data_IF_207851409314
#
_entry.id   IF_207851409314
#
_cell.length_a   1.000
_cell.length_b   1.000
_cell.length_c   1.000
_cell.angle_alpha   90.00
_cell.angle_beta   90.00
_cell.angle_gamma   90.00
#
_symmetry.space_group_name_H-M   'P 1'
#
loop_
_entity.id
_entity.type
_entity.pdbx_description
1 polymer ?
#
# COMPACT_ATOMS: atom_id res chain seq x y z
N UNK A 1 5.68 17.07 2.51
CA UNK A 1 6.25 17.37 3.85
C UNK A 1 7.77 16.87 3.49
N UNK A 2 8.05 15.80 2.38
CA UNK A 2 9.60 15.64 2.09
C UNK A 2 10.34 17.16 1.42
N UNK A 3 9.34 17.54 0.33
CA UNK A 3 9.80 18.86 -0.10
C UNK A 3 10.14 20.43 0.91
N UNK A 4 9.42 20.15 1.88
CA UNK A 4 10.08 21.49 2.87
C UNK A 4 10.71 20.87 4.33
N UNK A 5 10.69 19.81 4.38
CA UNK A 5 11.47 19.14 5.82
C UNK A 5 12.65 18.35 5.44
N UNK A 6 12.66 18.25 4.05
CA UNK A 6 13.98 16.96 3.73
C UNK A 6 15.38 17.05 4.45
N UNK A 7 15.94 18.64 4.16
CA UNK A 7 17.19 18.97 4.62
C UNK A 7 17.04 19.47 6.07
N UNK A 8 16.17 20.32 6.30
CA UNK A 8 15.72 20.50 8.32
C UNK A 8 16.12 19.23 8.71
N UNK A 9 15.28 18.28 8.49
CA UNK A 9 15.25 16.56 8.89
C UNK A 9 16.59 15.76 8.98
N UNK A 10 17.69 16.46 7.82
CA UNK A 10 18.75 15.88 7.42
C UNK A 10 19.53 16.61 8.53
N UNK A 11 19.71 18.15 8.77
CA UNK A 11 20.94 18.87 9.33
C UNK A 11 20.55 18.58 11.12
N UNK A 12 19.17 17.79 11.61
CA UNK A 12 18.87 17.62 12.63
C UNK A 12 19.00 16.22 13.05
N UNK A 13 19.42 15.48 12.24
CA UNK A 13 19.73 13.97 12.63
C UNK A 13 17.89 13.61 12.76
N UNK A 14 17.24 14.23 12.09
CA UNK A 14 15.65 13.86 12.37
C UNK A 14 15.01 12.41 11.75
N UNK A 15 14.25 11.66 12.16
CA UNK A 15 13.72 10.67 11.07
C UNK A 15 12.37 11.50 10.96
N UNK A 16 11.76 11.25 9.76
CA UNK A 16 9.72 11.71 9.89
C UNK A 16 9.87 10.96 8.16
N UNK A 17 9.05 9.67 8.99
CA UNK A 17 8.57 8.70 8.20
C UNK A 17 7.41 8.70 7.99
N UNK A 18 6.56 8.96 7.01
CA UNK A 18 4.88 9.30 6.81
C UNK A 18 4.19 7.24 6.39
N UNK A 19 2.95 7.24 6.35
CA UNK A 19 2.11 5.82 6.48
C UNK A 19 2.98 4.98 6.65
N UNK A 20 3.30 5.18 7.94
CA UNK A 20 3.76 3.89 8.91
C UNK A 20 2.11 3.09 9.47
N UNK A 21 1.12 2.95 8.56
CA UNK A 21 -0.11 2.31 8.82
C UNK A 21 -0.55 1.14 8.18
N UNK A 22 -1.32 0.73 8.21
CA UNK A 22 -1.98 -0.52 7.25
C UNK A 22 -1.91 -0.39 5.83
N UNK A 23 -3.05 0.79 5.41
CA UNK A 23 -2.25 1.48 3.87
C UNK A 23 -1.07 1.32 3.53
N UNK A 24 -0.11 1.18 4.00
CA UNK A 24 0.87 1.21 3.14
C UNK A 24 2.12 0.17 4.05
N UNK A 25 2.21 -0.23 5.44
CA UNK A 25 3.18 -0.62 5.76
C UNK A 25 3.18 -2.26 5.08
N UNK A 26 1.62 -3.23 4.87
CA UNK A 26 2.15 -4.38 4.65
C UNK A 26 2.36 -4.19 3.05
N UNK A 27 2.11 -3.84 2.52
CA UNK A 27 2.30 -3.38 1.21
C UNK A 27 3.84 -3.42 0.73
N UNK A 28 4.71 -2.21 1.14
CA UNK A 28 5.94 -1.94 1.37
C UNK A 28 7.31 -3.25 1.77
N UNK A 29 6.25 -3.76 3.06
CA UNK A 29 7.09 -4.90 3.28
C UNK A 29 6.86 -5.96 2.93
N UNK A 30 5.74 -6.30 2.13
CA UNK A 30 5.40 -7.60 1.39
C UNK A 30 6.24 -7.26 0.08
N UNK A 31 6.50 -6.15 -0.13
CA UNK A 31 7.51 -5.64 -1.22
C UNK A 31 8.97 -6.24 -0.82
N UNK A 32 9.52 -6.13 -0.21
CA UNK A 32 10.74 -6.32 0.64
C UNK A 32 10.69 -7.55 0.61
N UNK A 33 9.81 -8.29 1.38
CA UNK A 33 9.91 -9.38 1.47
C UNK A 33 9.73 -10.64 0.64
N UNK A 34 8.92 -10.60 -0.04
CA UNK A 34 9.31 -10.91 -1.84
C UNK A 34 10.60 -10.97 -2.02
N UNK A 35 11.04 -9.87 -2.32
CA UNK A 35 12.60 -9.79 -2.72
C UNK A 35 13.60 -10.15 -2.03
N UNK A 36 13.62 -10.57 -0.87
CA UNK A 36 14.71 -11.01 -0.08
C UNK A 36 14.41 -12.88 -0.25
N UNK A 37 13.11 -12.95 -0.62
CA UNK A 37 12.90 -15.05 -1.28
C UNK A 37 12.98 -14.98 -2.54
N UNK A 38 12.98 -13.71 -3.14
CA UNK A 38 13.12 -14.24 -4.76
C UNK A 38 14.95 -14.71 -4.90
N UNK A 39 15.21 -15.94 -5.78
CA UNK A 39 16.75 -16.30 -6.24
C UNK A 39 17.02 -15.85 -7.38
N UNK A 40 17.39 -14.16 -7.40
CA UNK A 40 17.70 -13.30 -8.25
C UNK A 40 16.66 -12.06 -8.50
N UNK A 41 16.57 -11.36 -9.45
CA UNK A 41 16.34 -9.75 -9.39
C UNK A 41 14.95 -10.00 -9.66
N UNK A 42 14.58 -8.97 -8.83
CA UNK A 42 13.04 -8.89 -9.11
C UNK A 42 12.47 -7.46 -10.24
N UNK A 43 12.05 -8.26 -11.33
CA UNK A 43 11.48 -6.92 -12.46
C UNK A 43 9.83 -6.46 -11.59
N UNK A 44 9.06 -6.79 -11.13
CA UNK A 44 7.80 -6.71 -10.99
C UNK A 44 7.47 -7.25 -10.08
N UNK A 45 6.13 -6.89 -9.07
CA UNK A 45 5.20 -7.12 -8.31
C UNK A 45 3.80 -6.69 -8.27
N UNK A 46 3.18 -7.41 -8.62
CA UNK A 46 1.49 -7.29 -8.51
C UNK A 46 0.81 -7.25 -7.14
N UNK A 47 -0.05 -6.47 -6.84
CA UNK A 47 -0.29 -6.96 -5.45
C UNK A 47 -2.10 -7.11 -5.56
N UNK A 48 -2.45 -7.58 -5.38
CA UNK A 48 -3.98 -8.29 -4.88
C UNK A 48 -4.88 -8.38 -3.37
N UNK A 49 -5.38 -7.49 -3.19
CA UNK A 49 -6.02 -6.94 -2.37
C UNK A 49 -7.18 -7.58 -2.22
N UNK A 50 -7.40 -8.21 -0.56
CA UNK A 50 -8.73 -8.49 -0.65
C UNK A 50 -9.40 -8.05 1.00
N UNK A 51 -10.49 -7.86 1.12
CA UNK A 51 -10.64 -7.77 2.64
C UNK A 51 -11.77 -8.19 2.88
N UNK A 52 -11.55 -9.26 3.59
CA UNK A 52 -12.91 -10.05 4.05
C UNK A 52 -13.75 -10.03 5.05
N UNK A 53 -14.59 -9.30 5.51
CA UNK A 53 -15.75 -8.67 5.93
C UNK A 53 -16.23 -10.14 6.59
N UNK A 54 -15.94 -9.86 8.38
CA UNK A 54 -17.12 -11.04 9.14
C UNK A 54 -17.71 -10.26 9.63
N UNK A 55 -18.97 -10.24 9.61
CA UNK A 55 -19.95 -9.93 10.47
C UNK A 55 -20.73 -10.55 11.67
N UNK A 56 -19.92 -10.38 12.74
CA UNK A 56 -20.77 -11.45 13.46
C UNK A 56 -21.92 -10.64 14.15
N UNK A 57 -21.22 -9.35 14.12
CA UNK A 57 -22.54 -8.44 14.88
C UNK A 57 -23.37 -7.69 13.20
N UNK A 58 -24.62 -7.67 13.50
CA UNK A 58 -25.13 -7.69 12.16
C UNK A 58 -25.99 -6.08 12.54
N UNK A 59 -25.92 -5.57 14.23
CA UNK A 59 -26.37 -4.07 14.12
C UNK A 59 -25.77 -3.12 12.99
N UNK A 60 -24.54 -3.21 12.75
CA UNK A 60 -23.71 -2.79 11.93
C UNK A 60 -22.63 -3.32 10.59
N UNK A 61 -23.21 -2.33 9.17
CA UNK A 61 -22.58 -3.19 8.14
C UNK A 61 -20.95 -2.21 8.35
N UNK A 62 -20.57 -1.14 9.38
CA UNK A 62 -19.31 -0.86 9.04
C UNK A 62 -18.33 -1.29 8.80
N UNK A 63 -17.08 -1.23 8.02
CA UNK A 63 -15.75 -1.17 8.25
C UNK A 63 -14.89 -0.62 8.67
N UNK A 64 -14.74 0.75 8.47
CA UNK A 64 -14.35 1.66 8.59
C UNK A 64 -15.16 2.88 9.14
N UNK A 65 -14.26 4.40 9.55
CA UNK A 65 -14.78 5.59 9.89
C UNK A 65 -14.73 6.00 9.09
N UNK A 66 -15.92 7.21 9.38
CA UNK A 66 -15.82 7.96 8.02
C UNK A 66 -14.64 9.29 7.66
N UNK A 67 -13.45 8.68 8.75
CA UNK A 67 -11.99 9.96 8.26
C UNK A 67 -11.05 9.22 7.46
N UNK A 68 -11.43 8.02 7.12
CA UNK A 68 -10.84 7.12 5.92
C UNK A 68 -11.67 7.91 4.70
N UNK A 69 -12.87 8.06 4.65
CA UNK A 69 -13.68 8.48 3.22
C UNK A 69 -13.15 9.88 3.46
N UNK A 70 -13.05 11.08 4.50
CA UNK A 70 -12.77 12.42 4.39
C UNK A 70 -11.48 12.15 3.87
N UNK A 71 -10.43 11.68 3.90
CA UNK A 71 -8.93 11.70 3.26
C UNK A 71 -9.06 10.92 2.00
N UNK A 72 -10.04 9.91 1.59
CA UNK A 72 -9.96 9.71 0.08
C UNK A 72 -10.42 10.67 -0.68
N UNK A 73 -11.45 11.70 -0.25
CA UNK A 73 -12.20 12.83 -0.82
C UNK A 73 -11.02 13.77 -0.85
N UNK A 74 -10.54 14.55 0.11
CA UNK A 74 -9.29 15.15 -0.06
C UNK A 74 -8.54 14.57 -0.56
N UNK A 75 -7.81 13.40 -0.68
CA UNK A 75 -7.01 12.98 -1.69
C UNK A 75 -6.98 13.21 -3.27
N UNK A 76 -8.58 12.80 -3.30
CA UNK A 76 -9.00 13.24 -4.77
C UNK A 76 -9.43 14.45 -5.30
N UNK A 77 -10.03 15.74 -4.10
CA UNK A 77 -9.29 16.74 -4.37
C UNK A 77 -8.46 17.49 -4.80
N UNK A 78 -7.20 16.98 -4.03
CA UNK A 78 -6.01 17.46 -4.06
C UNK A 78 -4.96 17.00 -5.49
N UNK A 79 -5.49 16.01 -5.83
CA UNK A 79 -4.29 14.79 -6.90
C UNK A 79 -4.14 15.72 -7.74
N UNK A 80 -4.05 16.77 -8.51
CA UNK A 80 -3.49 17.61 -9.14
C UNK A 80 -2.21 18.59 -8.29
N UNK A 81 -2.44 19.07 -7.38
CA UNK A 81 -1.61 19.55 -6.54
C UNK A 81 -0.62 18.39 -6.20
N UNK A 82 -0.64 17.33 -5.62
CA UNK A 82 0.16 16.03 -5.25
C UNK A 82 0.97 15.73 -6.57
N UNK A 83 0.18 15.73 -7.92
CA UNK A 83 0.79 15.12 -8.89
C UNK A 83 2.09 16.24 -9.15
N UNK A 84 1.69 17.64 -9.30
CA UNK A 84 2.60 19.09 -9.39
C UNK A 84 3.56 18.78 -8.31
N UNK A 85 3.48 18.66 -6.82
CA UNK A 85 4.59 18.35 -5.73
C UNK A 85 5.26 17.40 -6.28
N UNK A 86 4.69 15.85 -6.57
CA UNK A 86 5.69 14.97 -7.13
C UNK A 86 6.67 14.79 -8.26
N UNK A 87 6.49 15.65 -9.26
CA UNK A 87 7.07 16.37 -10.18
C UNK A 87 8.24 17.06 -9.76
N UNK A 88 8.11 17.72 -8.70
CA UNK A 88 9.05 19.07 -8.54
C UNK A 88 9.90 18.03 -7.47
N UNK A 89 9.37 16.94 -6.63
CA UNK A 89 10.72 16.29 -6.28
C UNK A 89 11.04 15.54 -6.32
N UNK A 90 10.68 14.46 -7.61
CA UNK A 90 11.02 13.16 -8.78
C UNK A 90 11.58 14.45 -9.76
N UNK A 91 13.20 15.01 -9.49
CA UNK A 91 13.56 15.18 -10.73
C UNK A 91 14.47 14.54 -11.91
N UNK A 92 15.00 13.50 -10.93
CA UNK A 92 15.50 12.24 -11.70
C UNK A 92 14.83 11.57 -12.14
N UNK A 93 15.12 11.31 -13.69
CA UNK A 93 14.22 9.97 -14.11
C UNK A 93 14.58 8.32 -13.94
N UNK A 94 13.68 8.09 -13.57
CA UNK A 94 14.01 6.15 -13.47
C UNK A 94 14.46 5.76 -14.96
N UNK A 95 15.13 4.85 -14.78
CA UNK A 95 15.68 3.68 -15.98
C UNK A 95 14.36 3.34 -16.67
N UNK A 96 14.38 2.94 -18.17
CA UNK A 96 13.13 2.40 -18.80
C UNK A 96 13.22 0.74 -18.45
N UNK A 97 12.26 0.59 -17.70
CA UNK A 97 12.57 -1.22 -16.80
C UNK A 97 11.85 -1.53 -18.27
N UNK A 98 12.45 -3.06 -18.67
CA UNK A 98 11.60 -4.16 -19.66
C UNK A 98 12.17 -5.61 -18.62
N UNK A 99 10.73 -5.84 -19.14
CA UNK A 99 9.99 -5.78 -19.41
C UNK A 99 8.72 -4.86 -19.09
N UNK A 100 7.97 -3.73 -19.19
CA UNK A 100 7.04 -3.12 -18.61
C UNK A 100 5.80 -3.85 -17.82
N UNK A 101 5.93 -3.43 -16.94
CA UNK A 101 4.46 -4.60 -16.12
C UNK A 101 3.34 -3.15 -16.32
N UNK A 102 2.35 -3.55 -17.40
CA UNK A 102 1.35 -2.67 -17.38
C UNK A 102 0.12 -3.04 -16.55
N UNK A 103 -0.70 -2.14 -15.94
CA UNK A 103 -1.87 -2.03 -15.44
C UNK A 103 -3.42 -2.64 -16.62
N UNK A 104 -3.86 -3.70 -15.89
CA UNK A 104 -4.79 -4.54 -16.54
C UNK A 104 -5.57 -3.68 -16.13
N UNK A 105 -7.12 -2.91 -16.74
CA UNK A 105 -7.30 -1.87 -16.75
C UNK A 105 -8.91 -2.10 -16.47
N UNK A 106 -9.19 -3.77 -16.66
CA UNK A 106 -10.31 -4.38 -16.63
C UNK A 106 -10.61 -5.49 -15.40
N UNK A 107 -11.68 -5.84 -15.14
CA UNK A 107 -11.45 -6.87 -13.85
C UNK A 107 -11.09 -8.23 -14.52
N UNK A 108 -10.12 -8.66 -14.13
CA UNK A 108 -9.71 -10.07 -14.08
C UNK A 108 -9.74 -11.13 -12.93
N UNK A 109 -9.38 -12.10 -13.09
CA UNK A 109 -8.99 -13.46 -12.26
C UNK A 109 -8.19 -13.53 -12.36
N UNK A 110 -7.43 -13.85 -10.85
CA UNK A 110 -5.50 -14.90 -11.03
C UNK A 110 -5.78 -16.35 -10.29
N UNK A 111 -5.19 -16.97 -10.62
CA UNK A 111 -4.63 -18.44 -10.87
C UNK A 111 -4.74 -18.71 -8.85
N UNK A 112 -5.74 -19.70 -8.24
CA UNK A 112 -5.66 -19.89 -6.73
C UNK A 112 -6.79 -18.86 -6.20
N UNK A 113 -7.79 -17.82 -7.35
CA UNK A 113 -8.24 -17.29 -6.39
C UNK A 113 -9.75 -17.46 -7.07
N UNK A 114 -10.71 -17.34 -6.45
CA UNK A 114 -12.51 -17.26 -6.54
C UNK A 114 -12.91 -15.78 -6.72
N UNK A 115 -12.12 -14.77 -6.59
CA UNK A 115 -12.33 -13.26 -7.07
C UNK A 115 -11.93 -12.73 -8.29
N UNK A 116 -12.33 -11.51 -8.49
CA UNK A 116 -12.85 -10.56 -9.69
C UNK A 116 -12.05 -9.02 -8.68
N UNK A 117 -10.72 -9.12 -9.67
CA UNK A 117 -9.64 -8.08 -9.04
C UNK A 117 -9.84 -7.02 -9.75
N UNK A 118 -10.40 -5.74 -9.65
CA UNK A 118 -9.87 -4.67 -10.49
C UNK A 118 -8.98 -3.51 -9.78
N UNK A 119 -8.10 -2.76 -11.09
CA UNK A 119 -7.49 -1.59 -10.39
C UNK A 119 -7.73 -0.86 -9.56
N UNK A 120 -6.84 -0.46 -8.53
CA UNK A 120 -6.65 -0.04 -7.04
C UNK A 120 -5.36 1.04 -6.50
N UNK A 121 -4.60 1.77 -7.94
CA UNK A 121 -4.13 2.27 -7.87
C UNK A 121 -3.78 3.52 -6.92
N UNK A 122 -4.22 3.64 -5.28
CA UNK A 122 -4.67 4.50 -4.85
C UNK A 122 -3.43 4.81 -3.40
N UNK A 123 -3.43 4.47 -2.29
CA UNK A 123 -2.80 5.09 -1.37
C UNK A 123 -1.32 3.69 -1.39
N UNK A 124 -0.96 2.90 -1.67
CA UNK A 124 -0.24 1.71 -1.02
C UNK A 124 0.48 2.37 -2.20
N UNK A 125 0.40 2.26 -3.90
CA UNK A 125 0.88 2.07 -4.98
C UNK A 125 2.12 3.40 -5.27
N UNK A 126 1.93 4.51 -4.93
CA UNK A 126 2.30 5.86 -4.87
C UNK A 126 3.49 5.83 -3.72
N UNK A 127 3.19 4.90 -2.96
CA UNK A 127 4.21 5.10 -1.76
C UNK A 127 5.68 4.50 -2.00
N UNK A 128 5.05 2.88 -2.63
CA UNK A 128 5.71 1.59 -2.80
C UNK A 128 6.88 2.73 -3.55
N UNK A 129 6.19 2.83 -4.91
CA UNK A 129 7.03 3.79 -6.13
C UNK A 129 8.08 4.68 -5.39
N UNK A 130 7.70 5.34 -4.60
CA UNK A 130 8.55 6.39 -3.89
C UNK A 130 9.22 5.53 -3.08
N UNK A 131 9.26 4.33 -2.18
CA UNK A 131 10.28 3.77 -1.89
C UNK A 131 11.18 2.79 -3.23
N UNK A 132 11.00 2.71 -4.35
CA UNK A 132 11.44 2.76 -5.39
C UNK A 132 12.13 3.43 -6.03
N UNK A 133 12.08 4.18 -6.10
CA UNK A 133 12.77 5.77 -6.43
C UNK A 133 13.83 5.72 -6.18
N UNK A 134 13.99 5.93 -4.17
CA UNK A 134 14.85 6.29 -3.52
C UNK A 134 15.83 5.18 -3.22
N UNK A 135 15.50 4.04 -3.36
CA UNK A 135 16.58 2.82 -3.75
C UNK A 135 16.97 2.62 -4.63
N UNK A 136 16.61 3.27 -6.57
CA UNK A 136 17.30 3.74 -7.36
C UNK A 136 18.63 4.59 -7.14
N UNK A 137 17.85 5.68 -6.41
CA UNK A 137 18.91 7.56 -6.58
C UNK A 137 19.92 7.43 -5.50
N UNK A 138 19.59 6.27 -4.50
CA UNK A 138 20.73 6.31 -3.16
C UNK A 138 21.09 5.14 -2.78
N UNK A 139 20.62 4.51 -3.52
CA UNK A 139 21.44 2.82 -3.97
C UNK A 139 21.55 2.28 -4.69
N UNK A 140 21.51 3.09 -5.89
CA UNK A 140 21.83 2.60 -7.05
C UNK A 140 21.08 0.98 -7.51
N UNK A 141 19.74 0.85 -7.28
CA UNK A 141 19.45 -0.49 -7.21
C UNK A 141 18.24 -0.07 -7.85
N UNK A 142 18.17 -1.15 -8.76
CA UNK A 142 17.06 -1.58 -10.25
C UNK A 142 15.57 -1.10 -9.41
N UNK A 143 14.88 -0.47 -9.63
CA UNK A 143 13.44 0.10 -9.24
C UNK A 143 12.76 -1.51 -9.67
N UNK A 144 12.00 -1.73 -8.54
CA UNK A 144 10.86 -2.86 -9.22
C UNK A 144 9.75 -1.98 -9.37
N UNK A 145 9.10 -2.71 -10.29
CA UNK A 145 7.52 -1.44 -11.16
C UNK A 145 6.45 -2.55 -9.83
N UNK A 146 5.71 -1.73 -9.49
CA UNK A 146 4.59 -2.60 -9.07
C UNK A 146 2.86 -1.74 -9.49
N UNK A 147 2.18 -2.42 -9.20
CA UNK A 147 0.70 -2.38 -9.50
C UNK A 147 -0.33 -3.18 -8.17
N UNK A 148 -1.62 -2.12 -8.08
CA UNK A 148 -2.08 -2.66 -7.38
C UNK A 148 -3.67 -3.18 -7.59
N UNK A 149 -4.56 -4.08 -7.14
CA UNK A 149 -5.55 -4.35 -7.62
C UNK A 149 -6.38 -4.88 -6.26
N UNK A 150 -7.71 -4.52 -6.11
CA UNK A 150 -8.66 -4.67 -5.06
C UNK A 150 -9.77 -6.19 -5.38
N UNK A 151 -9.98 -7.20 -4.90
CA UNK A 151 -10.71 -8.18 -5.09
C UNK A 151 -12.13 -8.40 -4.79
N UNK A 152 -13.36 -8.58 -4.96
CA UNK A 152 -14.58 -8.78 -5.38
C UNK A 152 -15.15 -10.07 -5.79
N UNK A 153 -16.13 -10.61 -5.03
CA UNK A 153 -16.50 -11.68 -5.00
C UNK A 153 -17.48 -11.70 -6.50
N UNK A 154 -17.75 -10.61 -6.78
CA UNK A 154 -18.81 -10.36 -8.02
C UNK A 154 -17.97 -9.64 -9.36
N UNK A 155 -18.04 -10.20 -10.23
CA UNK A 155 -18.01 -9.02 -11.46
C UNK A 155 -18.31 -8.18 -12.06
N UNK A 156 -19.36 -8.01 -11.39
CA UNK A 156 -20.14 -6.92 -11.48
C UNK A 156 -19.80 -5.88 -10.35
N UNK A 157 -19.75 -6.45 -9.10
CA UNK A 157 -18.74 -4.92 -8.19
C UNK A 157 -17.63 -4.88 -9.01
N UNK A 158 -16.71 -5.67 -9.21
CA UNK A 158 -15.19 -5.18 -9.98
C UNK A 158 -15.22 -4.65 -11.02
N UNK A 159 -16.62 -4.65 -12.04
CA UNK A 159 -16.67 -3.63 -12.87
C UNK A 159 -17.21 -2.36 -12.66
N UNK A 160 -17.98 -2.00 -11.68
CA UNK A 160 -18.89 -0.97 -11.01
C UNK A 160 -18.17 -0.03 -10.03
N UNK A 161 -17.19 -0.58 -9.05
CA UNK A 161 -16.39 -0.03 -8.56
C UNK A 161 -15.03 0.96 -9.17
N UNK A 162 -14.54 0.61 -9.96
CA UNK A 162 -13.67 1.72 -10.62
C UNK A 162 -14.40 3.02 -11.36
N UNK A 163 -15.63 2.90 -11.45
CA UNK A 163 -16.69 4.36 -12.50
C UNK A 163 -17.37 4.90 -10.97
N UNK A 164 -17.48 4.06 -10.00
CA UNK A 164 -18.09 4.43 -8.79
C UNK A 164 -16.51 5.63 -8.65
N UNK A 165 -15.38 5.24 -8.57
CA UNK A 165 -14.26 5.46 -8.13
C UNK A 165 -14.03 7.01 -8.57
N UNK A 166 -14.56 6.68 -10.23
CA UNK A 166 -14.12 8.17 -10.98
C UNK A 166 -15.48 9.06 -10.30
N UNK A 167 -16.63 8.22 -9.90
CA UNK A 167 -18.07 9.63 -10.34
C UNK A 167 -17.43 10.56 -8.85
N UNK A 168 -17.12 9.45 -7.41
CA UNK A 168 -16.69 10.31 -6.28
C UNK A 168 -15.84 11.38 -6.71
N UNK A 169 -14.55 11.47 -7.43
CA UNK A 169 -13.38 11.90 -8.07
C UNK A 169 -13.82 13.34 -8.36
N UNK A 170 -14.97 13.12 -9.13
CA UNK A 170 -15.68 14.15 -9.89
C UNK A 170 -16.18 15.10 -9.35
N UNK A 171 -17.14 13.72 -8.35
CA UNK A 171 -17.63 15.03 -7.04
C UNK A 171 -16.82 15.90 -6.10
N UNK A 172 -15.69 15.25 -5.70
CA UNK A 172 -15.16 15.61 -4.25
C UNK A 172 -13.98 17.39 -5.20
N UNK A 173 -14.50 17.38 -6.65
CA UNK A 173 -13.67 18.82 -7.33
C UNK A 173 -14.83 19.51 -7.01
N UNK A 174 -16.19 19.52 -7.15
CA UNK A 174 -16.73 20.59 -6.71
C UNK A 174 -17.69 20.51 -5.41
N UNK A 175 -17.34 22.12 -4.91
CA UNK A 175 -17.83 22.32 -3.67
C UNK A 175 -19.02 22.01 -2.81
N UNK A 176 -20.05 22.08 -4.07
CA UNK A 176 -21.54 21.55 -3.45
C UNK A 176 -21.37 20.05 -3.41
N UNK A 177 -20.91 19.40 -4.05
CA UNK A 177 -21.08 18.05 -4.08
C UNK A 177 -20.14 17.04 -3.23
N UNK A 178 -18.85 17.85 -2.88
CA UNK A 178 -18.09 17.53 -2.10
C UNK A 178 -18.59 17.80 -0.42
N UNK A 179 -19.56 18.59 -0.19
CA UNK A 179 -19.91 18.66 1.25
C UNK A 179 -20.96 17.89 1.50
N UNK A 180 -21.91 17.57 0.31
CA UNK A 180 -22.36 16.22 0.06
C UNK A 180 -21.71 14.97 0.52
N UNK A 181 -20.77 14.57 -0.06
CA UNK A 181 -19.66 13.58 0.07
C UNK A 181 -19.75 13.37 1.49
N UNK A 182 -19.28 14.70 2.40
CA UNK A 182 -18.91 14.94 4.05
C UNK A 182 -19.91 14.51 4.77
N UNK A 183 -21.10 15.09 4.58
CA UNK A 183 -22.00 14.94 5.06
C UNK A 183 -22.82 13.91 5.10
N UNK A 184 -22.90 12.84 4.50
CA UNK A 184 -23.53 11.16 3.68
C UNK A 184 -22.74 10.35 3.44
N UNK A 185 -21.23 10.21 4.15
CA UNK A 185 -20.83 9.13 3.88
C UNK A 185 -21.20 7.64 3.85
N UNK A 186 -22.44 7.40 4.96
CA UNK A 186 -23.14 6.14 5.02
C UNK A 186 -23.95 5.81 4.01
N UNK A 187 -24.44 6.62 3.56
CA UNK A 187 -25.52 6.62 1.90
C UNK A 187 -24.06 6.12 0.81
N UNK A 188 -23.33 6.96 0.20
CA UNK A 188 -22.42 6.81 -0.29
C UNK A 188 -21.72 5.76 -0.86
N UNK A 189 -21.37 4.72 0.84
CA UNK A 189 -21.04 3.71 1.16
C UNK A 189 -21.71 2.70 1.54
N UNK A 190 -22.72 2.48 1.24
CA UNK A 190 -23.71 1.42 1.69
C UNK A 190 -23.73 0.88 2.80
N UNK A 191 -23.10 2.20 3.93
CA UNK A 191 -23.51 1.95 5.10
C UNK A 191 -21.53 1.13 5.32
N UNK A 192 -20.64 0.82 4.83
CA UNK A 192 -19.68 0.68 5.12
C UNK A 192 -18.67 1.26 5.03
N UNK A 193 -18.72 2.85 5.34
CA UNK A 193 -17.63 4.10 6.11
C UNK A 193 -19.14 5.00 6.85
N UNK A 194 -19.10 5.07 8.20
CA UNK A 194 -19.70 5.66 8.86
C UNK A 194 -19.15 6.51 9.88
N UNK A 195 -19.68 7.31 10.59
CA UNK A 195 -19.25 8.35 11.68
C UNK A 195 -18.95 7.28 12.79
N UNK A 196 -19.41 6.62 13.56
CA UNK A 196 -19.51 6.02 14.42
C UNK A 196 -18.54 4.89 14.19
N UNK A 197 -18.36 4.43 12.86
CA UNK A 197 -17.36 3.20 12.61
C UNK A 197 -17.73 1.65 12.96
N UNK A 198 -16.90 0.66 12.92
CA UNK A 198 -17.18 -0.96 12.89
C UNK A 198 -17.75 -0.88 14.49
N UNK A 199 -18.29 -1.82 14.87
CA UNK A 199 -18.15 -2.33 15.91
C UNK A 199 -17.08 -3.10 16.69
N UNK A 200 -16.69 -3.23 17.85
CA UNK A 200 -15.60 -3.93 18.43
C UNK A 200 -15.50 -5.14 17.66
N UNK A 201 -16.64 -5.94 18.10
CA UNK A 201 -16.25 -7.12 17.57
C UNK A 201 -15.81 -7.60 16.07
N UNK A 202 -17.08 -7.05 15.20
CA UNK A 202 -17.00 -6.96 13.60
C UNK A 202 -15.27 -6.57 13.16
N UNK A 203 -14.90 -5.55 13.78
CA UNK A 203 -13.86 -5.36 14.04
C UNK A 203 -12.65 -6.04 13.97
N UNK A 204 -12.84 -6.73 15.59
CA UNK A 204 -11.35 -7.85 15.50
C UNK A 204 -11.69 -8.83 14.84
N UNK A 205 -13.07 -9.30 13.90
CA UNK A 205 -12.65 -10.76 13.04
C UNK A 205 -12.89 -10.52 11.71
N UNK A 206 -12.56 -9.01 11.33
CA UNK A 206 -12.17 -8.02 9.94
C UNK A 206 -10.76 -9.13 9.36
N UNK A 207 -10.51 -9.83 8.25
CA UNK A 207 -9.34 -10.00 7.78
C UNK A 207 -9.03 -9.17 6.27
N UNK A 208 -7.47 -9.42 5.80
CA UNK A 208 -7.02 -8.88 5.24
C UNK A 208 -6.04 -9.91 4.87
N UNK A 209 -6.12 -9.38 3.20
CA UNK A 209 -5.17 -10.82 2.67
C UNK A 209 -4.42 -9.96 1.44
N UNK A 210 -3.28 -9.81 1.28
CA UNK A 210 -2.76 -9.43 0.25
C UNK A 210 -1.46 -10.55 -0.55
N UNK A 211 -1.88 -10.87 -1.96
CA UNK A 211 -1.16 -11.96 -2.59
C UNK A 211 -0.09 -10.81 -3.34
N UNK A 212 1.09 -11.01 -3.43
CA UNK A 212 2.13 -10.01 -4.22
C UNK A 212 2.38 -11.40 -5.01
N UNK A 213 2.59 -10.85 -6.61
CA UNK A 213 3.21 -12.15 -7.33
C UNK A 213 4.76 -11.28 -7.94
N UNK A 214 5.72 -11.89 -7.54
CA UNK A 214 7.02 -11.41 -7.54
C UNK A 214 7.46 -11.75 -9.02
N UNK A 215 7.16 -11.14 -9.93
CA UNK A 215 8.24 -12.15 -11.62
C UNK A 215 9.44 -10.98 -11.96
N UNK A 216 10.60 -11.65 -11.99
CA UNK A 216 11.90 -11.97 -12.59
C UNK A 216 12.44 -12.83 -12.78
N UNK A 217 13.59 -12.21 -12.80
CA UNK A 217 15.18 -13.23 -13.26
C UNK A 217 15.44 -14.37 -12.21
N UNK A 218 15.75 -15.70 -12.36
CA UNK A 218 16.92 -16.13 -11.58
C UNK A 218 18.27 -15.59 -11.42
N UNK A 219 19.07 -15.80 -10.48
CA UNK A 219 20.54 -15.41 -10.79
C UNK A 219 21.24 -16.01 -11.98
N UNK A 220 21.77 -15.48 -12.61
CA UNK A 220 22.30 -15.69 -13.98
C UNK A 220 21.74 -15.38 -15.02
N UNK A 221 20.68 -15.65 -15.28
CA UNK A 221 19.80 -15.27 -16.32
C UNK A 221 19.61 -13.65 -16.94
N UNK A 222 20.32 -13.09 -18.01
CA UNK A 222 20.28 -11.76 -18.20
C UNK A 222 19.06 -11.11 -18.42
N UNK A 223 19.34 -9.65 -18.10
CA UNK A 223 17.64 -9.19 -18.31
C UNK A 223 17.40 -8.63 -19.44
N UNK A 224 17.91 -9.02 -20.38
CA UNK A 224 17.28 -9.24 -21.88
C UNK A 224 16.45 -10.13 -22.08
N UNK A 225 16.38 -11.41 -21.50
CA UNK A 225 15.66 -12.36 -21.60
C UNK A 225 14.56 -11.79 -20.95
N UNK A 226 13.26 -12.82 -21.22
CA UNK A 226 11.62 -12.87 -20.64
C UNK A 226 11.99 -13.06 -18.93
N UNK A 227 11.15 -12.62 -18.27
CA UNK A 227 11.45 -12.99 -16.72
C UNK A 227 11.07 -14.38 -16.67
N UNK A 228 11.89 -15.24 -15.86
CA UNK A 228 12.05 -16.78 -16.11
C UNK A 228 11.57 -17.28 -14.62
N UNK A 229 11.05 -16.42 -13.47
CA UNK A 229 10.55 -16.66 -12.29
C UNK A 229 9.60 -16.17 -11.85
N UNK A 230 8.45 -16.97 -10.94
CA UNK A 230 7.56 -15.91 -10.32
C UNK A 230 7.98 -16.66 -8.95
N UNK A 231 7.67 -15.90 -7.79
CA UNK A 231 7.60 -16.05 -6.69
C UNK A 231 6.21 -15.30 -5.91
N UNK A 232 6.00 -15.99 -5.19
CA UNK A 232 3.96 -15.34 -4.63
C UNK A 232 4.24 -15.63 -2.90
N UNK A 233 3.98 -14.24 -2.63
CA UNK A 233 4.25 -14.27 -1.31
C UNK A 233 2.55 -13.84 -0.53
N UNK A 234 2.20 -14.15 0.60
CA UNK A 234 0.83 -13.65 1.36
C UNK A 234 1.34 -12.37 2.13
N UNK A 235 0.98 -11.41 2.72
CA UNK A 235 0.54 -11.25 3.97
C UNK A 235 -0.61 -11.12 4.48
N UNK A 236 -0.88 -11.12 5.20
CA UNK A 236 -2.16 -11.24 5.97
C UNK A 236 -2.18 -10.92 7.74
N UNK A 237 -3.59 -10.40 7.54
CA UNK A 237 -3.98 -10.46 9.99
C UNK A 237 -5.30 -10.14 9.87
N UNK A 238 -5.61 -9.67 11.17
CA UNK A 238 -6.86 -9.26 11.27
C UNK A 238 -6.68 -7.87 12.17
N UNK A 239 -8.17 -7.13 12.07
CA UNK A 239 -8.20 -5.62 12.55
C UNK A 239 -6.98 -4.92 11.67
N UNK A 240 -7.49 -4.67 10.03
CA UNK A 240 -6.28 -4.35 9.62
C UNK A 240 -6.82 -2.74 9.70
N UNK A 241 -7.35 -2.18 9.92
CA UNK A 241 -7.79 -0.65 9.52
C UNK A 241 -7.36 0.05 11.54
N UNK A 242 -7.46 -0.84 12.53
CA UNK A 242 -7.07 -0.34 13.64
C UNK A 242 -6.38 -1.02 14.38
N UNK A 243 -5.89 -2.14 14.73
CA UNK A 243 -5.15 -2.90 15.90
C UNK A 243 -3.90 -3.32 14.76
N UNK A 244 -3.83 -3.07 13.67
CA UNK A 244 -2.71 -3.56 12.75
C UNK A 244 -2.11 -1.85 12.18
N UNK A 245 -2.71 -0.96 12.15
CA UNK A 245 -2.42 0.37 11.93
C UNK A 245 -1.68 0.73 13.37
N UNK A 246 -2.26 0.58 14.23
CA UNK A 246 -1.82 1.01 15.47
C UNK A 246 -0.59 -0.11 15.98
N UNK A 247 -0.26 -0.84 15.70
CA UNK A 247 0.86 -2.22 16.26
C UNK A 247 1.99 -1.73 15.06
N UNK A 248 2.03 -0.96 13.72
CA UNK A 248 2.64 -0.81 12.59
C UNK A 248 3.14 0.61 13.50
N UNK A 249 2.13 1.61 13.53
CA UNK A 249 2.89 2.87 14.17
C UNK A 249 3.57 2.83 15.21
N UNK A 250 3.49 1.98 16.33
CA UNK A 250 4.16 1.40 17.81
C UNK A 250 5.14 1.01 17.10
N UNK A 251 5.34 -0.12 16.45
CA UNK A 251 6.75 -0.91 16.08
C UNK A 251 7.50 -0.12 15.10
N UNK A 252 7.39 0.77 14.30
CA UNK A 252 8.22 1.92 13.50
C UNK A 252 8.56 2.66 14.29
N UNK A 253 7.86 3.29 15.73
CA UNK A 253 8.48 4.15 16.59
C UNK A 253 9.49 3.50 17.28
N UNK A 254 9.41 2.55 17.80
CA UNK A 254 10.12 1.81 18.24
C UNK A 254 11.55 1.68 17.86
N UNK A 255 11.44 0.89 16.42
CA UNK A 255 12.49 0.74 15.73
C UNK A 255 13.23 1.80 15.23
N UNK A 256 12.27 3.28 15.45
CA UNK A 256 13.57 4.64 14.88
C UNK A 256 14.36 4.65 15.83
N UNK A 257 13.29 4.24 17.26
CA UNK A 257 14.62 4.50 18.26
C UNK A 257 15.09 3.70 18.81
N UNK A 258 15.54 2.06 18.16
CA UNK A 258 16.35 1.09 18.68
C UNK A 258 17.41 1.02 17.67
N UNK A 259 17.07 1.18 16.09
CA UNK A 259 17.40 0.68 15.10
C UNK A 259 18.29 2.21 14.37
N UNK A 260 18.29 3.10 14.57
CA UNK A 260 18.18 4.60 13.55
C UNK A 260 19.43 4.41 12.84
N UNK A 261 20.42 3.65 13.57
CA UNK A 261 21.94 3.70 13.02
C UNK A 261 21.83 2.67 11.71
N UNK A 262 20.62 1.90 11.32
CA UNK A 262 20.35 1.25 10.21
C UNK A 262 19.67 1.66 9.21
N UNK A 263 18.85 3.03 10.02
CA UNK A 263 18.15 3.75 8.63
C UNK A 263 19.03 4.51 7.83
N UNK A 264 18.45 5.09 6.62
CA UNK A 264 19.36 5.61 5.62
C UNK A 264 19.54 7.02 5.91
N UNK A 265 21.02 7.49 5.77
CA UNK A 265 21.31 8.70 5.67
C UNK A 265 21.73 9.22 7.40
N UNK A 266 21.93 10.06 7.35
CA UNK A 266 21.83 11.13 8.94
C UNK A 266 20.39 11.56 8.99
N UNK A 267 19.05 11.23 9.36
CA UNK A 267 17.90 11.92 9.22
C UNK A 267 17.28 11.82 7.72
N UNK A 268 16.35 12.38 8.17
CA UNK A 268 15.33 12.83 6.28
C UNK A 268 13.59 12.39 6.41
N UNK A 269 13.35 12.78 5.31
CA UNK A 269 11.75 12.85 5.27
C UNK A 269 11.54 11.34 4.54
N UNK A 270 11.03 10.29 4.84
CA UNK A 270 11.12 9.08 3.78
C UNK A 270 9.88 7.88 3.76
N UNK A 271 9.49 7.46 3.01
CA UNK A 271 8.65 6.25 2.88
C UNK A 271 8.52 5.45 3.74
N UNK A 272 8.40 4.45 4.58
CA UNK A 272 8.77 3.48 5.45
C UNK A 272 9.55 2.14 4.52
N UNK A 273 8.96 1.59 3.49
CA UNK A 273 9.77 0.58 3.15
C UNK A 273 11.24 1.06 2.63
N UNK A 274 11.37 2.05 1.86
CA UNK A 274 13.13 2.46 2.40
C UNK A 274 13.31 2.66 3.57
N UNK A 275 13.28 3.61 4.37
CA UNK A 275 13.28 3.82 5.92
C UNK A 275 13.56 2.90 6.51
N UNK A 276 12.87 1.38 6.19
CA UNK A 276 12.93 0.36 7.26
C UNK A 276 13.32 -0.96 6.81
N UNK A 277 14.08 -0.92 5.38
CA UNK A 277 14.11 -1.85 4.29
C UNK A 277 15.62 -2.90 5.57
N UNK A 278 16.74 -2.12 5.80
CA UNK A 278 17.69 -2.35 6.75
C UNK A 278 17.40 -2.94 7.83
N UNK A 279 16.34 -2.31 8.42
CA UNK A 279 15.76 -2.84 10.16
C UNK A 279 15.42 -3.94 10.19
N UNK A 280 15.16 -4.45 11.50
CA UNK A 280 14.28 -5.36 11.80
C UNK A 280 12.49 -5.03 12.06
N UNK A 281 11.92 -4.46 11.63
CA UNK A 281 10.82 -3.81 11.34
C UNK A 281 10.00 -5.25 10.72
N UNK A 282 10.29 -6.47 9.86
CA UNK A 282 9.32 -6.84 9.54
C UNK A 282 9.38 -8.13 10.46
N UNK A 283 10.74 -8.74 10.90
CA UNK A 283 10.38 -9.75 11.88
C UNK A 283 10.03 -9.06 13.44
N UNK A 284 10.07 -8.01 13.64
CA UNK A 284 9.29 -7.03 15.09
C UNK A 284 7.74 -7.33 14.91
N UNK A 285 7.30 -7.13 13.70
CA UNK A 285 5.78 -7.24 13.48
C UNK A 285 5.35 -8.15 13.18
N UNK A 286 6.25 -9.25 12.33
CA UNK A 286 5.71 -11.25 12.21
C UNK A 286 5.67 -11.84 13.87
N UNK A 287 6.54 -11.18 14.72
CA UNK A 287 6.70 -11.66 16.07
C UNK A 287 5.17 -11.03 17.46
N UNK A 288 4.61 -9.64 16.83
CA UNK A 288 3.74 -9.08 17.40
C UNK A 288 2.19 -9.75 17.50
N UNK A 289 1.66 -9.80 18.66
CA UNK A 289 0.47 -10.39 18.28
C UNK A 289 -0.47 -10.05 18.07
N UNK A 290 -0.30 -8.37 17.12
CA UNK A 290 -1.57 -8.50 15.83
C UNK A 290 -2.00 -8.98 14.79
N UNK A 291 -1.06 -10.05 14.41
CA UNK A 291 -1.31 -11.17 13.61
C UNK A 291 -1.18 -11.02 12.20
N UNK A 292 -0.11 -9.94 12.27
CA UNK A 292 0.19 -9.35 10.57
C UNK A 292 1.29 -10.55 10.47
N UNK A 293 0.93 -11.15 9.27
CA UNK A 293 1.86 -12.55 8.82
C UNK A 293 2.36 -12.08 7.67
N UNK A 294 3.34 -12.75 7.22
CA UNK A 294 4.45 -13.02 5.96
C UNK A 294 4.54 -14.31 5.80
N UNK A 295 4.33 -15.03 4.79
CA UNK A 295 4.37 -16.14 4.70
C UNK A 295 4.55 -16.31 2.54
N UNK A 296 5.72 -17.31 2.03
CA UNK A 296 5.82 -17.76 0.57
C UNK A 296 4.84 -19.01 0.58
N UNK A 297 4.51 -18.89 -0.32
CA UNK A 297 3.10 -19.63 -1.40
C UNK A 297 3.66 -20.07 -2.03
N UNK A 298 4.62 -19.90 -2.97
CA UNK A 298 5.29 -20.14 -4.49
C UNK A 298 6.52 -19.90 -4.61
N UNK A 299 7.76 -20.41 -4.45
CA UNK A 299 8.93 -20.36 -5.01
C UNK A 299 9.28 -20.95 -6.02
#
# INVERSE_FOLDING_TARGET
MQLKYQDLAQSSGSYVVSNCAFESIPAELGVLYAEKNFPGTVNSVELYCTLEPNYQDTTSKALLNSGTWDSAIYSMQYAREMWRLERKLNKEKLPRLRPKLWMKPYAHKIEGSNKYYAPFPITDQPVVERSQRLFYVQDNKRPIQFQMYIGFKSLFLAIVFPLFLLTIALMAQCGCTRKLLFKYPHFFTRGTMTHDGPTEVNRKVNEFIYILKAKGWTTGTPESESPNKEVVVRASGKDPCYGITSTCLLMCAKVILQEHQKMPGNGGVYPPGFAFAKTQLLDELGRCKSGLKFEVLKQ
#
